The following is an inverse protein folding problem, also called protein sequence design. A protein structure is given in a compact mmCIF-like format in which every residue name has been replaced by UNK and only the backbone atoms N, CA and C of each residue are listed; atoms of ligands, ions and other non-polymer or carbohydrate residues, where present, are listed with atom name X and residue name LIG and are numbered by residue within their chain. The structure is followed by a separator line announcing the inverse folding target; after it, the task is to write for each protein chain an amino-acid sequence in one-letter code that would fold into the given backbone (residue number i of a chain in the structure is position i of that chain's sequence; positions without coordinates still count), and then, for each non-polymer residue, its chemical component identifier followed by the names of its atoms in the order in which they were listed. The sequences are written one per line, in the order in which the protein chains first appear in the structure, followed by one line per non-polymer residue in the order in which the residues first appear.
data_IF_075168824170
#
_entry.id   IF_075168824170
#
_cell.length_a   1.000
_cell.length_b   1.000
_cell.length_c   1.000
_cell.angle_alpha   90.00
_cell.angle_beta   90.00
_cell.angle_gamma   90.00
#
_symmetry.space_group_name_H-M   'P 1'
#
loop_
_entity.id
_entity.type
_entity.pdbx_description
1 polymer ?
#
# COMPACT_ATOMS: atom_id res chain seq x y z
N UNK A 1 -26.89 29.22 -2.48
CA UNK A 1 -26.53 28.10 -1.93
C UNK A 1 -25.00 27.95 -1.66
N UNK A 2 -24.22 27.58 -3.18
CA UNK A 2 -22.80 27.26 -2.91
C UNK A 2 -21.84 28.70 -2.57
N UNK A 3 -22.27 29.52 -2.76
CA UNK A 3 -21.36 30.81 -2.07
C UNK A 3 -21.72 31.42 -0.71
N UNK A 4 -23.25 30.85 -0.13
CA UNK A 4 -23.44 30.91 1.02
C UNK A 4 -23.02 29.81 1.64
N UNK A 5 -22.57 28.86 1.61
CA UNK A 5 -22.14 27.83 2.14
C UNK A 5 -20.40 27.98 1.94
N UNK A 6 -19.77 28.82 0.71
CA UNK A 6 -18.35 28.77 1.09
C UNK A 6 -18.34 29.74 2.03
N UNK A 7 -18.77 31.28 2.31
CA UNK A 7 -18.85 32.77 2.91
C UNK A 7 -18.66 31.82 4.81
N UNK A 8 -20.17 30.67 4.68
CA UNK A 8 -19.97 30.56 5.80
C UNK A 8 -18.44 29.05 6.24
N UNK A 9 -18.39 28.86 5.78
CA UNK A 9 -17.21 27.69 5.93
C UNK A 9 -15.83 28.37 6.08
N UNK A 10 -15.58 29.81 5.55
CA UNK A 10 -14.29 30.32 5.96
C UNK A 10 -14.38 31.46 6.67
N UNK A 11 -15.37 31.36 7.50
CA UNK A 11 -15.61 32.10 8.75
C UNK A 11 -14.34 32.09 9.50
N UNK A 12 -13.36 33.09 9.42
CA UNK A 12 -12.52 33.44 10.18
C UNK A 12 -12.08 32.93 12.31
N UNK A 13 -13.18 32.73 12.51
CA UNK A 13 -13.78 31.94 14.18
C UNK A 13 -13.16 30.17 14.32
N UNK A 14 -13.69 29.77 12.55
CA UNK A 14 -13.00 28.77 12.46
C UNK A 14 -11.91 28.00 12.37
N UNK A 15 -10.81 29.05 11.45
CA UNK A 15 -9.73 28.89 11.11
C UNK A 15 -8.59 29.31 11.54
N UNK A 16 -8.98 30.44 12.07
CA UNK A 16 -7.81 31.41 12.72
C UNK A 16 -8.07 31.67 14.55
N UNK A 17 -7.29 32.36 14.98
CA UNK A 17 -7.45 33.04 16.48
C UNK A 17 -8.41 33.70 16.44
N UNK A 18 -9.01 34.14 17.67
CA UNK A 18 -10.07 35.35 17.65
C UNK A 18 -9.07 37.09 17.14
N UNK A 19 -7.90 37.31 17.32
CA UNK A 19 -7.65 38.43 16.75
C UNK A 19 -7.19 38.45 15.57
N UNK A 20 -6.81 37.54 14.95
CA UNK A 20 -6.32 37.69 13.29
C UNK A 20 -7.46 37.35 12.28
N UNK A 21 -7.19 38.20 11.08
CA UNK A 21 -7.82 38.04 9.80
C UNK A 21 -6.92 37.13 8.69
N UNK A 22 -8.37 37.44 8.22
CA UNK A 22 -7.69 36.27 6.81
C UNK A 22 -6.45 37.64 6.11
N UNK A 23 -7.06 39.11 5.97
CA UNK A 23 -6.59 40.15 5.31
C UNK A 23 -5.11 40.45 5.90
N UNK A 24 -4.40 39.56 7.13
CA UNK A 24 -3.57 39.52 7.92
C UNK A 24 -2.47 38.75 7.03
N UNK A 25 -3.40 37.76 6.70
CA UNK A 25 -1.98 36.35 5.70
C UNK A 25 -2.35 36.37 4.51
N UNK A 26 -2.64 37.64 4.08
CA UNK A 26 -2.33 37.95 2.20
C UNK A 26 -0.88 38.10 2.19
N UNK A 27 -0.01 37.87 1.11
CA UNK A 27 0.70 38.40 0.38
C UNK A 27 1.61 39.37 0.95
N UNK A 28 2.43 40.23 1.26
CA UNK A 28 2.74 41.56 1.70
C UNK A 28 4.36 41.07 1.70
N UNK A 29 5.10 42.53 1.92
CA UNK A 29 6.55 42.40 1.86
C UNK A 29 7.73 41.79 1.37
N UNK A 30 7.21 41.18 0.36
CA UNK A 30 7.82 39.60 -0.38
C UNK A 30 7.59 38.52 0.75
N UNK A 31 7.25 38.54 1.48
CA UNK A 31 6.59 37.49 2.42
C UNK A 31 5.46 36.47 1.27
N UNK A 32 5.21 35.56 1.44
CA UNK A 32 4.17 34.53 0.93
C UNK A 32 3.40 33.70 1.39
N UNK A 33 2.33 33.55 1.91
CA UNK A 33 1.16 32.79 2.90
C UNK A 33 0.61 32.15 2.59
N UNK A 34 0.03 30.69 3.08
CA UNK A 34 -0.43 29.60 2.37
C UNK A 34 -1.63 30.36 2.04
N UNK A 35 -1.96 29.48 0.79
CA UNK A 35 -3.63 29.98 0.47
C UNK A 35 -4.44 28.91 -0.25
N UNK A 36 -5.87 28.46 0.27
CA UNK A 36 -6.40 27.13 0.00
C UNK A 36 -6.61 27.23 -1.87
N UNK A 37 -6.42 28.21 -2.46
CA UNK A 37 -5.79 27.26 -3.94
C UNK A 37 -4.99 26.56 -3.91
N UNK A 38 -3.71 27.07 -3.62
CA UNK A 38 -2.72 25.91 -3.77
C UNK A 38 -3.24 24.84 -3.60
N UNK A 39 -4.15 24.05 -3.00
CA UNK A 39 -4.09 22.69 -3.05
C UNK A 39 -4.83 22.49 -4.41
N UNK A 40 -5.34 23.08 -5.28
CA UNK A 40 -6.07 22.48 -6.40
C UNK A 40 -4.60 22.28 -7.73
N UNK A 41 -3.48 22.79 -7.34
CA UNK A 41 -2.36 22.06 -7.62
C UNK A 41 -2.17 20.41 -7.46
N UNK A 42 -2.58 20.19 -6.24
CA UNK A 42 -2.33 18.86 -6.14
C UNK A 42 -2.91 18.02 -7.16
N UNK A 43 -4.52 18.12 -7.71
CA UNK A 43 -4.36 17.17 -8.66
C UNK A 43 -4.16 17.02 -9.99
N UNK A 44 -3.67 18.37 -10.54
CA UNK A 44 -2.92 18.21 -11.84
C UNK A 44 -1.54 17.15 -11.40
N UNK A 45 -0.84 17.35 -10.61
CA UNK A 45 0.37 16.63 -10.00
C UNK A 45 -0.05 15.42 -9.87
N UNK A 46 -0.81 14.86 -9.17
CA UNK A 46 -1.56 13.60 -9.06
C UNK A 46 -1.86 12.80 -10.93
N UNK A 47 -1.98 13.31 -11.09
CA UNK A 47 -2.37 13.04 -12.88
C UNK A 47 -1.10 12.67 -13.47
N UNK A 48 -0.09 13.72 -12.87
CA UNK A 48 1.23 13.76 -13.90
C UNK A 48 1.97 12.63 -13.04
N UNK A 49 1.66 12.43 -11.95
CA UNK A 49 2.49 11.31 -11.01
C UNK A 49 2.07 10.03 -11.57
N UNK A 50 0.74 8.97 -11.85
CA UNK A 50 -0.02 8.24 -12.78
C UNK A 50 0.49 8.25 -14.12
N UNK A 51 0.76 9.27 -14.45
CA UNK A 51 1.74 9.33 -15.98
C UNK A 51 3.37 8.62 -15.57
N UNK A 52 3.74 9.26 -14.93
CA UNK A 52 5.27 8.62 -14.38
C UNK A 52 5.33 7.46 -14.15
N UNK A 53 4.32 6.94 -12.96
CA UNK A 53 3.98 5.72 -12.29
C UNK A 53 4.01 4.78 -13.73
N UNK A 54 2.86 4.89 -14.99
CA UNK A 54 2.77 4.24 -15.40
C UNK A 54 3.99 3.53 -16.30
N UNK A 55 4.91 5.06 -17.00
CA UNK A 55 5.91 4.81 -17.41
C UNK A 55 7.52 3.88 -16.44
N UNK A 56 6.91 4.54 -15.44
CA UNK A 56 8.33 3.49 -14.19
C UNK A 56 8.02 2.49 -14.47
N UNK A 57 6.73 1.83 -13.82
CA UNK A 57 6.10 0.46 -13.60
C UNK A 57 7.18 -0.51 -15.38
N UNK A 58 6.31 0.34 -16.14
CA UNK A 58 7.15 -0.32 -17.51
C UNK A 58 8.68 -0.32 -17.94
N UNK A 59 9.34 0.75 -17.46
CA UNK A 59 10.78 0.43 -18.09
C UNK A 59 11.80 0.67 -16.97
N UNK A 60 11.36 0.26 -15.34
CA UNK A 60 12.30 0.79 -14.30
C UNK A 60 11.74 -0.74 -13.83
N UNK A 61 10.47 -0.89 -13.35
CA UNK A 61 10.03 -1.79 -12.14
C UNK A 61 10.19 -3.27 -13.07
N UNK A 62 9.63 -2.72 -13.89
CA UNK A 62 9.48 -4.47 -14.48
C UNK A 62 10.99 -5.33 -15.46
N UNK A 63 12.16 -4.46 -15.69
CA UNK A 63 13.43 -5.31 -15.80
C UNK A 63 14.00 -5.60 -14.63
N UNK A 64 13.88 -4.68 -13.56
CA UNK A 64 14.25 -5.08 -12.34
C UNK A 64 13.38 -6.03 -11.52
N UNK A 65 12.12 -6.87 -11.81
CA UNK A 65 11.60 -7.87 -11.19
C UNK A 65 11.58 -8.96 -12.19
N UNK A 66 12.24 -8.50 -13.34
CA UNK A 66 12.42 -10.04 -14.11
C UNK A 66 14.37 -10.45 -13.65
N UNK A 67 15.16 -9.12 -13.03
CA UNK A 67 16.63 -9.58 -12.46
C UNK A 67 16.33 -9.97 -11.10
N UNK A 68 15.46 -9.82 -10.73
CA UNK A 68 15.06 -10.54 -9.24
C UNK A 68 14.40 -12.33 -9.42
N UNK A 69 14.29 -12.38 -10.74
CA UNK A 69 13.83 -13.39 -10.81
C UNK A 69 12.13 -13.61 -11.04
N UNK A 70 11.64 -12.65 -10.73
CA UNK A 70 9.90 -12.92 -10.80
C UNK A 70 9.92 -13.16 -12.51
N UNK A 71 9.32 -14.47 -12.74
CA UNK A 71 8.76 -14.92 -14.04
C UNK A 71 7.62 -14.50 -14.34
N UNK A 72 6.69 -13.58 -15.60
CA UNK A 72 5.89 -13.19 -16.06
C UNK A 72 5.24 -14.58 -15.93
N UNK A 73 4.09 -14.97 -15.10
CA UNK A 73 3.49 -16.19 -15.28
C UNK A 73 2.55 -16.44 -16.71
N UNK A 74 2.63 -16.65 -17.19
CA UNK A 74 1.69 -16.89 -18.50
C UNK A 74 0.32 -17.87 -18.18
N UNK A 75 -0.70 -17.38 -17.96
CA UNK A 75 -1.86 -17.49 -17.03
C UNK A 75 -2.38 -18.41 -18.61
N UNK A 76 -2.49 -19.73 -17.84
CA UNK A 76 -2.78 -20.38 -18.76
C UNK A 76 -4.68 -19.92 -18.91
N UNK A 77 -5.03 -19.81 -20.53
CA UNK A 77 -5.99 -19.38 -20.83
C UNK A 77 -7.09 -20.70 -20.06
N UNK A 78 -7.94 -20.53 -19.52
CA UNK A 78 -9.48 -20.81 -19.00
C UNK A 78 -10.09 -21.95 -20.14
N UNK A 79 -10.18 -22.86 -19.88
CA UNK A 79 -11.29 -23.26 -21.42
C UNK A 79 -12.80 -22.70 -21.45
N UNK A 80 -13.43 -21.66 -22.13
CA UNK A 80 -14.46 -20.62 -22.00
C UNK A 80 -15.87 -22.04 -21.85
N UNK A 81 -16.27 -21.99 -20.68
CA UNK A 81 -17.68 -22.71 -20.21
C UNK A 81 -18.38 -21.33 -20.06
N UNK A 82 -19.36 -21.45 -20.88
CA UNK A 82 -20.81 -20.09 -20.08
C UNK A 82 -21.38 -20.76 -19.34
N UNK A 83 -21.81 -21.70 -19.19
CA UNK A 83 -22.61 -22.41 -17.59
C UNK A 83 -21.84 -21.86 -16.18
N UNK A 84 -20.22 -22.33 -16.76
CA UNK A 84 -19.78 -21.99 -15.50
C UNK A 84 -18.82 -20.91 -15.20
N UNK A 85 -18.83 -19.63 -15.76
CA UNK A 85 -18.90 -18.33 -15.93
C UNK A 85 -20.10 -17.73 -15.40
N UNK A 86 -21.26 -18.24 -15.90
CA UNK A 86 -22.49 -17.74 -15.39
C UNK A 86 -22.54 -18.01 -14.12
N UNK A 87 -22.45 -19.00 -13.44
CA UNK A 87 -23.05 -19.35 -11.98
C UNK A 87 -21.64 -18.54 -11.26
N UNK A 88 -20.39 -18.51 -11.75
CA UNK A 88 -19.28 -17.95 -10.86
C UNK A 88 -19.89 -16.39 -10.42
N UNK A 89 -19.86 -16.01 -12.08
CA UNK A 89 -20.56 -14.86 -11.68
C UNK A 89 -21.90 -14.01 -10.76
N UNK A 90 -22.87 -15.21 -11.06
CA UNK A 90 -24.17 -13.85 -10.27
C UNK A 90 -24.46 -15.39 -9.31
N UNK A 91 -23.87 -16.61 -8.77
CA UNK A 91 -24.10 -17.39 -7.86
C UNK A 91 -23.01 -17.33 -6.71
N UNK A 92 -22.06 -18.26 -6.76
CA UNK A 92 -20.75 -18.32 -5.77
C UNK A 92 -19.27 -18.75 -6.73
N UNK A 93 -18.38 -17.84 -5.96
CA UNK A 93 -17.10 -18.33 -6.19
C UNK A 93 -15.98 -19.36 -5.86
N UNK A 94 -16.87 -19.89 -4.39
CA UNK A 94 -16.72 -21.39 -4.36
C UNK A 94 -18.20 -21.90 -4.39
N UNK A 95 -18.07 -23.07 -4.84
CA UNK A 95 -19.49 -23.59 -5.29
C UNK A 95 -19.37 -24.55 -3.64
N UNK A 96 -20.49 -25.03 -3.95
CA UNK A 96 -20.73 -26.41 -2.91
C UNK A 96 -20.58 -27.54 -3.10
N UNK A 97 -20.17 -28.95 -2.76
CA UNK A 97 -19.97 -30.48 -3.33
C UNK A 97 -21.37 -30.57 -4.46
N UNK A 98 -22.57 -30.01 -3.70
CA UNK A 98 -23.40 -30.13 -4.45
C UNK A 98 -24.01 -29.45 -5.74
N UNK A 99 -23.18 -28.32 -5.61
CA UNK A 99 -23.03 -27.33 -6.91
C UNK A 99 -21.99 -28.02 -7.87
N UNK A 100 -21.09 -28.05 -7.64
CA UNK A 100 -20.23 -28.83 -8.52
C UNK A 100 -20.83 -30.27 -8.84
N UNK A 101 -21.62 -31.31 -8.70
CA UNK A 101 -22.25 -32.25 -9.17
C UNK A 101 -23.53 -31.67 -9.85
N UNK A 102 -24.00 -30.96 -9.57
CA UNK A 102 -24.98 -30.45 -10.60
C UNK A 102 -24.66 -29.65 -11.89
N UNK A 103 -23.57 -28.87 -11.94
CA UNK A 103 -22.71 -27.83 -13.04
C UNK A 103 -21.64 -28.83 -14.02
N UNK A 104 -20.99 -30.26 -13.16
CA UNK A 104 -20.79 -31.37 -13.98
C UNK A 104 -22.00 -32.07 -14.86
N UNK A 105 -22.71 -32.50 -14.11
CA UNK A 105 -24.05 -33.13 -15.14
C UNK A 105 -24.32 -32.14 -16.26
N UNK A 106 -24.70 -30.73 -15.83
CA UNK A 106 -24.95 -29.93 -17.10
C UNK A 106 -23.79 -29.30 -17.66
N UNK A 107 -22.87 -29.31 -17.85
CA UNK A 107 -21.64 -29.41 -18.81
C UNK A 107 -20.89 -30.02 -19.06
N UNK A 108 -21.74 -31.53 -19.00
CA UNK A 108 -21.35 -33.03 -19.39
C UNK A 108 -19.38 -33.09 -18.67
N UNK A 109 -19.04 -32.79 -18.46
CA UNK A 109 -17.85 -32.26 -16.99
C UNK A 109 -17.94 -33.54 -15.66
N UNK A 110 -16.75 -33.67 -15.85
CA UNK A 110 -16.53 -34.54 -14.27
C UNK A 110 -16.62 -33.28 -13.67
N UNK A 111 -16.70 -33.86 -12.64
CA UNK A 111 -16.67 -32.95 -10.89
C UNK A 111 -15.37 -32.47 -10.76
N UNK A 112 -13.65 -32.86 -10.76
CA UNK A 112 -12.49 -32.93 -10.63
C UNK A 112 -12.49 -31.56 -12.03
N UNK A 113 -13.01 -31.51 -13.46
CA UNK A 113 -13.28 -30.60 -14.08
C UNK A 113 -13.64 -29.41 -13.83
N UNK A 114 -14.80 -29.53 -12.95
CA UNK A 114 -15.38 -28.53 -12.85
C UNK A 114 -14.94 -27.75 -11.57
N UNK A 115 -14.11 -28.51 -10.59
CA UNK A 115 -13.31 -27.82 -9.61
C UNK A 115 -11.98 -27.36 -9.93
N UNK A 116 -11.39 -28.16 -11.10
CA UNK A 116 -10.09 -27.44 -11.55
C UNK A 116 -10.66 -26.17 -12.27
N UNK A 117 -11.81 -25.72 -13.37
CA UNK A 117 -11.98 -24.62 -13.86
C UNK A 117 -12.42 -23.35 -12.72
N UNK A 118 -12.99 -23.54 -12.00
CA UNK A 118 -13.36 -22.99 -10.62
C UNK A 118 -12.21 -22.09 -10.33
N UNK A 119 -11.20 -23.34 -9.47
CA UNK A 119 -9.70 -23.09 -8.94
C UNK A 119 -8.93 -21.80 -10.03
N UNK A 120 -8.85 -22.48 -11.06
CA UNK A 120 -7.98 -21.51 -12.39
C UNK A 120 -9.15 -20.35 -12.17
N UNK A 121 -10.29 -20.22 -12.09
CA UNK A 121 -11.23 -18.61 -12.81
C UNK A 121 -10.78 -18.44 -11.20
N UNK A 122 -10.67 -18.44 -10.25
CA UNK A 122 -9.85 -18.08 -9.05
C UNK A 122 -8.94 -17.16 -9.23
N UNK A 123 -7.87 -18.34 -9.82
CA UNK A 123 -6.49 -17.77 -9.47
C UNK A 123 -6.11 -16.86 -10.84
N UNK A 124 -7.19 -16.86 -11.44
CA UNK A 124 -7.44 -15.52 -12.91
C UNK A 124 -7.89 -14.19 -12.29
N UNK A 125 -8.64 -14.29 -11.49
CA UNK A 125 -8.85 -12.79 -10.71
C UNK A 125 -7.74 -12.79 -9.56
N UNK A 126 -7.13 -13.11 -9.38
CA UNK A 126 -5.62 -13.11 -8.64
C UNK A 126 -5.46 -11.96 -9.56
N UNK A 127 -4.00 -11.20 -8.62
CA UNK A 127 -3.23 -10.24 -9.35
C UNK A 127 -1.87 -11.43 -9.30
N UNK A 128 -1.20 -10.94 -10.92
CA UNK A 128 0.30 -11.26 -10.66
C UNK A 128 1.33 -11.15 -9.84
N UNK A 129 2.01 -11.82 -9.48
CA UNK A 129 3.47 -11.34 -8.22
C UNK A 129 3.76 -10.32 -9.03
N UNK A 130 3.91 -10.02 -10.23
CA UNK A 130 4.92 -9.55 -10.80
C UNK A 130 3.53 -7.72 -10.97
N UNK A 131 2.73 -7.63 -10.88
CA UNK A 131 1.92 -6.12 -10.61
C UNK A 131 2.09 -5.84 -9.16
N UNK A 132 1.65 -6.84 -8.16
CA UNK A 132 2.30 -6.74 -6.87
C UNK A 132 3.86 -5.91 -6.20
N UNK A 133 4.49 -6.54 -7.27
CA UNK A 133 6.05 -6.04 -7.12
C UNK A 133 6.24 -4.77 -8.01
N UNK A 134 5.79 -4.62 -9.04
CA UNK A 134 5.65 -3.03 -9.64
C UNK A 134 5.23 -2.12 -8.71
N UNK A 135 3.86 -2.33 -7.84
CA UNK A 135 3.26 -1.24 -7.23
C UNK A 135 4.18 -0.90 -5.92
N UNK A 136 4.70 -2.05 -5.27
CA UNK A 136 5.87 -1.79 -4.14
C UNK A 136 7.09 -1.47 -4.54
N UNK A 137 7.17 -1.72 -5.86
CA UNK A 137 8.88 -1.05 -6.63
C UNK A 137 8.23 0.78 -6.19
N UNK A 138 6.97 0.82 -7.32
CA UNK A 138 7.20 2.64 -7.22
C UNK A 138 6.59 2.93 -6.37
N UNK A 139 5.88 2.65 -4.95
CA UNK A 139 5.82 2.91 -4.03
C UNK A 139 6.81 3.44 -2.54
N UNK A 140 8.05 2.47 -3.26
CA UNK A 140 9.39 2.26 -2.38
C UNK A 140 9.59 3.56 -3.04
N UNK A 141 9.90 3.89 -4.56
CA UNK A 141 11.12 5.05 -4.95
C UNK A 141 10.51 5.94 -4.72
N UNK A 142 9.07 6.28 -4.57
CA UNK A 142 8.66 7.86 -3.98
C UNK A 142 8.69 7.84 -2.67
N UNK A 143 8.86 7.02 -1.89
CA UNK A 143 8.69 7.44 -0.22
C UNK A 143 10.35 7.35 0.12
N UNK A 144 10.99 6.85 -0.68
CA UNK A 144 12.65 7.08 -0.41
C UNK A 144 12.71 8.25 -1.07
N UNK A 145 12.37 9.11 -2.34
CA UNK A 145 12.77 10.21 -2.71
C UNK A 145 12.11 11.04 -1.97
N UNK A 146 10.90 11.28 -1.14
CA UNK A 146 10.17 11.91 -0.49
C UNK A 146 10.68 12.43 0.87
N UNK A 147 11.17 11.24 1.46
CA UNK A 147 11.66 10.87 2.70
C UNK A 147 13.38 11.81 2.95
N UNK A 148 14.18 11.02 1.90
CA UNK A 148 15.34 12.29 1.29
C UNK A 148 14.75 13.81 0.76
N UNK A 149 14.28 14.23 0.44
CA UNK A 149 13.66 15.55 0.44
C UNK A 149 13.05 16.18 1.72
N UNK A 150 12.01 15.58 2.53
CA UNK A 150 11.84 15.86 3.87
C UNK A 150 13.15 16.05 4.34
N UNK A 151 13.97 15.03 4.72
CA UNK A 151 15.48 15.53 5.42
C UNK A 151 15.93 16.78 5.14
N UNK A 152 16.14 16.66 3.46
CA UNK A 152 17.31 17.76 3.18
C UNK A 152 16.39 19.18 3.37
N UNK A 153 15.29 19.14 3.09
CA UNK A 153 14.42 20.47 3.49
C UNK A 153 13.75 21.14 4.96
N UNK A 154 14.40 20.01 5.68
CA UNK A 154 14.09 20.53 7.20
C UNK A 154 15.47 20.84 7.81
N UNK A 155 16.63 20.13 7.86
CA UNK A 155 17.79 19.96 8.34
C UNK A 155 17.97 21.37 8.47
N UNK A 156 17.94 22.39 8.02
CA UNK A 156 18.52 23.67 8.39
C UNK A 156 17.72 24.60 9.38
N UNK A 157 15.92 23.83 9.54
CA UNK A 157 15.03 24.77 10.18
C UNK A 157 15.34 24.31 11.79
N UNK A 158 14.72 25.31 12.45
CA UNK A 158 14.87 25.38 14.03
C UNK A 158 13.45 24.39 14.25
N UNK A 159 12.17 24.39 14.04
CA UNK A 159 11.50 23.47 14.44
C UNK A 159 11.41 22.21 14.31
N UNK A 160 12.63 21.31 13.90
CA UNK A 160 12.83 20.03 14.07
C UNK A 160 13.54 19.74 15.33
N UNK A 161 14.66 20.92 15.41
CA UNK A 161 15.25 20.47 17.26
C UNK A 161 14.82 21.46 18.13
N UNK A 162 14.06 22.12 18.22
CA UNK A 162 12.96 23.07 19.48
C UNK A 162 11.36 23.06 18.96
N UNK A 163 10.74 22.16 19.44
CA UNK A 163 9.44 21.87 19.10
C UNK A 163 8.84 23.86 19.26
N UNK A 164 9.30 24.41 20.23
CA UNK A 164 8.56 25.68 20.47
C UNK A 164 8.28 26.33 19.33
N UNK A 165 9.85 26.25 18.04
CA UNK A 165 9.96 26.92 17.34
C UNK A 165 8.43 26.61 16.34
N UNK A 166 7.83 25.44 16.21
CA UNK A 166 6.36 25.38 15.81
C UNK A 166 5.58 26.36 15.78
N UNK A 167 5.66 26.78 16.71
CA UNK A 167 4.38 27.92 16.80
C UNK A 167 4.86 29.56 17.10
N UNK A 168 6.51 29.65 17.59
CA UNK A 168 6.69 30.69 16.91
C UNK A 168 6.53 31.36 15.82
N UNK A 169 5.27 32.83 15.82
CA UNK A 169 4.88 33.55 15.09
C UNK A 169 3.44 33.17 14.44
N UNK A 170 3.21 31.77 14.93
CA UNK A 170 2.03 31.41 14.55
C UNK A 170 0.87 32.65 14.39
N UNK A 171 -0.51 32.72 13.54
CA UNK A 171 -0.38 32.10 12.37
C UNK A 171 0.27 33.00 11.34
N UNK A 172 0.71 33.71 11.59
CA UNK A 172 1.91 34.60 10.53
C UNK A 172 3.23 34.21 10.11
N UNK A 173 2.97 33.18 10.15
CA UNK A 173 4.40 32.03 9.78
C UNK A 173 4.23 31.81 8.18
N UNK A 174 5.11 32.64 7.51
CA UNK A 174 5.63 32.60 5.91
C UNK A 174 5.73 31.11 5.48
N UNK A 175 5.15 31.32 4.10
CA UNK A 175 5.72 29.87 3.58
C UNK A 175 6.67 29.77 2.85
N UNK A 176 7.71 29.06 2.84
CA UNK A 176 9.17 28.36 2.69
C UNK A 176 8.65 27.70 1.12
N UNK A 177 9.01 27.80 -0.43
CA UNK A 177 8.96 27.07 -1.18
C UNK A 177 9.39 25.89 -1.32
N UNK A 178 10.45 25.16 -0.19
CA UNK A 178 10.68 23.66 -0.08
C UNK A 178 9.81 23.56 1.34
N UNK A 179 8.37 23.74 1.83
CA UNK A 179 7.51 23.52 2.55
C UNK A 179 6.43 22.75 1.16
N UNK A 180 5.97 24.05 0.86
CA UNK A 180 5.56 24.16 -0.34
C UNK A 180 5.52 22.98 -1.62
N UNK A 181 6.65 22.95 -2.08
CA UNK A 181 7.23 21.23 -2.76
C UNK A 181 6.66 20.24 -1.84
N UNK A 182 7.19 20.16 -0.80
CA UNK A 182 7.16 19.13 0.24
C UNK A 182 5.62 18.82 0.69
N UNK A 183 5.06 19.35 0.61
CA UNK A 183 2.92 19.74 1.03
C UNK A 183 2.43 19.24 -0.46
N UNK A 184 2.87 19.33 -1.76
CA UNK A 184 2.34 19.50 -2.74
C UNK A 184 2.43 18.12 -3.24
N UNK A 185 3.83 17.62 -3.14
CA UNK A 185 4.02 16.75 -4.17
C UNK A 185 3.85 15.42 -2.96
N UNK A 186 3.63 15.39 -1.53
CA UNK A 186 3.07 14.33 -1.00
C UNK A 186 1.29 14.11 -1.15
N UNK A 187 1.16 15.35 -1.01
CA UNK A 187 -0.88 15.28 -0.94
C UNK A 187 -1.11 14.77 -2.32
N UNK A 188 -0.44 14.87 -3.51
CA UNK A 188 -0.22 14.68 -4.85
C UNK A 188 -0.49 12.72 -4.97
N UNK A 189 0.45 12.67 -4.21
CA UNK A 189 0.58 11.19 -4.78
C UNK A 189 -0.51 10.46 -3.69
N UNK A 190 -1.04 10.88 -2.66
CA UNK A 190 -1.90 10.44 -2.22
C UNK A 190 -2.96 10.37 -2.94
N UNK A 191 -3.13 11.48 -3.27
CA UNK A 191 -4.67 11.77 -4.64
C UNK A 191 -4.47 10.86 -5.59
N UNK A 192 -3.19 10.32 -5.78
CA UNK A 192 -2.55 9.43 -7.35
C UNK A 192 -2.88 8.19 -6.73
N UNK A 193 -2.94 7.49 -5.16
CA UNK A 193 -3.47 6.51 -4.80
C UNK A 193 -5.05 5.94 -5.11
N UNK A 194 -5.57 7.61 -4.65
CA UNK A 194 -6.65 7.26 -4.77
C UNK A 194 -7.57 7.58 -5.50
N UNK A 195 -7.03 7.42 -7.08
CA UNK A 195 -7.50 7.81 -8.09
C UNK A 195 -6.83 6.12 -8.83
N UNK A 196 -6.45 5.25 -8.31
CA UNK A 196 -5.89 3.84 -8.75
C UNK A 196 -6.25 2.90 -8.12
N UNK A 197 -7.11 3.45 -7.10
CA UNK A 197 -7.88 2.49 -6.37
C UNK A 197 -8.80 1.24 -7.10
N UNK A 198 -9.14 1.59 -7.75
CA UNK A 198 -10.28 0.55 -9.01
C UNK A 198 -9.27 -0.16 -9.74
N UNK A 199 -7.62 0.30 -10.29
CA UNK A 199 -7.06 -0.34 -11.20
C UNK A 199 -5.55 -1.09 -9.72
N UNK A 200 -5.17 -1.16 -8.97
CA UNK A 200 -4.67 -1.25 -7.71
C UNK A 200 -5.33 -2.56 -7.32
N UNK A 201 -4.40 -3.68 -6.73
CA UNK A 201 -4.41 -5.18 -6.09
C UNK A 201 -5.15 -4.55 -5.19
N UNK A 202 -6.12 -5.01 -4.63
CA UNK A 202 -7.35 -5.32 -3.64
C UNK A 202 -6.80 -5.96 -2.75
N UNK A 203 -6.66 -5.66 -1.00
CA UNK A 203 -6.51 -6.44 -0.36
C UNK A 203 -7.26 -6.62 0.65
N UNK A 204 -7.22 -7.84 1.74
CA UNK A 204 -8.35 -7.65 2.39
C UNK A 204 -8.57 -6.46 3.75
N UNK A 205 -7.42 -5.92 4.08
CA UNK A 205 -7.41 -4.68 4.23
C UNK A 205 -7.67 -3.38 3.58
N UNK A 206 -8.33 -2.98 2.43
CA UNK A 206 -8.18 -2.29 1.58
C UNK A 206 -9.22 -1.08 2.15
N UNK A 207 -10.37 -1.20 3.00
CA UNK A 207 -10.99 -0.75 3.29
C UNK A 207 -10.69 0.71 4.45
N UNK A 208 -9.53 -0.01 5.79
CA UNK A 208 -8.65 0.65 6.43
C UNK A 208 -7.76 1.55 5.45
N UNK A 209 -7.06 1.18 4.30
CA UNK A 209 -6.23 1.58 3.56
C UNK A 209 -6.70 2.80 3.10
N UNK A 210 -7.83 2.61 2.52
CA UNK A 210 -8.71 3.89 1.84
C UNK A 210 -8.62 4.82 2.73
N UNK A 211 -9.11 4.49 3.47
CA UNK A 211 -9.85 5.29 5.12
C UNK A 211 -8.81 6.16 5.66
N UNK A 212 -7.73 5.40 5.85
CA UNK A 212 -6.32 6.53 5.92
C UNK A 212 -5.90 7.50 5.18
N UNK A 213 -5.60 7.18 3.82
CA UNK A 213 -5.88 7.83 2.91
C UNK A 213 -6.33 9.09 2.66
N UNK A 214 -7.69 9.22 2.66
CA UNK A 214 -8.88 9.75 2.98
C UNK A 214 -8.57 10.55 4.18
N UNK A 215 -8.00 10.34 5.34
CA UNK A 215 -7.71 10.90 6.87
C UNK A 215 -6.49 11.73 6.63
N UNK A 216 -5.45 11.42 5.99
CA UNK A 216 -3.90 11.86 5.49
C UNK A 216 -4.15 13.12 4.75
N UNK A 217 -5.42 13.25 2.84
CA UNK A 217 -5.11 13.83 2.87
C UNK A 217 -6.21 15.38 3.08
N UNK A 218 -6.94 14.80 4.27
CA UNK A 218 -7.79 15.94 5.17
C UNK A 218 -6.96 16.38 6.09
N UNK A 219 -6.11 15.65 6.55
CA UNK A 219 -5.44 16.43 7.52
C UNK A 219 -3.90 17.34 7.40
N UNK A 220 -3.47 16.73 5.98
CA UNK A 220 -2.51 17.46 5.79
C UNK A 220 -3.88 19.00 4.83
N UNK A 221 -4.67 18.95 4.12
CA UNK A 221 -5.20 19.83 3.75
C UNK A 221 -5.53 21.15 4.54
N UNK A 222 -6.60 20.21 5.89
CA UNK A 222 -6.72 21.07 6.85
C UNK A 222 -5.71 21.74 7.47
N UNK A 223 -4.61 21.18 7.57
CA UNK A 223 -3.45 21.78 7.79
C UNK A 223 -2.62 23.01 7.08
N UNK A 224 -2.93 22.89 6.07
CA UNK A 224 -2.64 23.81 5.02
C UNK A 224 -3.47 25.18 4.94
N UNK A 225 -4.84 24.85 4.67
CA UNK A 225 -5.58 25.77 5.54
C UNK A 225 -5.56 26.61 6.43
N UNK A 226 -4.97 25.59 7.84
CA UNK A 226 -4.86 26.88 8.96
C UNK A 226 -3.50 26.90 9.17
N UNK A 227 -2.56 27.18 8.30
CA UNK A 227 -1.20 27.22 8.28
C UNK A 227 -0.05 26.80 9.36
N UNK A 228 -0.65 25.44 9.31
CA UNK A 228 0.06 24.26 10.42
C UNK A 228 1.03 23.78 9.59
N UNK A 229 1.89 24.62 8.91
CA UNK A 229 2.93 23.87 7.94
C UNK A 229 3.82 22.96 8.79
N UNK A 230 4.69 23.91 9.23
CA UNK A 230 5.86 23.60 10.70
C UNK A 230 5.50 22.17 11.06
N UNK A 231 4.17 21.90 11.68
CA UNK A 231 3.98 20.61 12.41
C UNK A 231 4.03 19.52 11.04
N UNK A 232 3.27 20.04 10.71
CA UNK A 232 2.40 19.29 9.43
C UNK A 232 3.91 18.62 8.62
N UNK A 233 5.04 19.56 8.62
CA UNK A 233 6.34 18.92 7.84
C UNK A 233 6.88 17.83 8.86
N UNK A 234 6.48 17.87 10.05
CA UNK A 234 7.32 17.24 11.03
C UNK A 234 6.16 15.89 11.01
N UNK A 235 5.59 16.26 11.45
CA UNK A 235 3.85 14.57 11.04
C UNK A 235 4.37 13.63 9.49
N UNK A 236 4.26 14.29 8.74
CA UNK A 236 5.32 13.94 7.27
C UNK A 236 5.84 13.09 7.24
N UNK A 237 7.55 13.37 7.69
CA UNK A 237 8.77 13.18 7.42
C UNK A 237 8.43 11.84 9.09
N UNK A 238 7.78 11.77 10.06
CA UNK A 238 8.12 11.15 10.78
C UNK A 238 7.10 9.84 10.58
N UNK A 239 6.36 9.99 9.46
CA UNK A 239 5.42 8.80 8.38
C UNK A 239 6.37 8.06 7.37
N UNK A 240 7.09 9.33 7.06
CA UNK A 240 7.39 8.57 5.47
C UNK A 240 8.78 7.56 5.90
N UNK A 241 9.50 7.79 6.70
CA UNK A 241 10.51 6.65 6.94
C UNK A 241 10.82 5.45 7.40
N UNK A 242 9.54 5.00 7.92
CA UNK A 242 8.99 3.94 7.91
C UNK A 242 8.27 3.12 6.58
N UNK A 243 7.81 3.87 5.53
CA UNK A 243 7.35 3.18 4.90
C UNK A 243 8.53 2.59 3.56
N UNK A 244 9.70 3.25 3.18
CA UNK A 244 10.24 2.95 2.90
C UNK A 244 10.90 1.50 2.96
N UNK A 245 11.27 0.80 4.16
CA UNK A 245 11.21 -0.44 4.54
C UNK A 245 9.95 -1.51 4.34
N UNK A 246 9.22 -0.59 4.48
CA UNK A 246 8.18 -2.00 4.62
C UNK A 246 7.85 -2.20 2.79
N UNK A 247 7.48 -1.06 2.33
CA UNK A 247 7.85 -1.31 0.67
C UNK A 247 8.79 -2.02 -0.06
N UNK A 248 10.09 -1.70 0.58
CA UNK A 248 11.05 -2.82 0.49
C UNK A 248 10.81 -4.40 0.90
N UNK A 249 10.73 -4.12 2.03
CA UNK A 249 10.40 -5.88 2.36
C UNK A 249 9.32 -6.75 1.58
N UNK A 250 8.04 -5.87 1.75
CA UNK A 250 7.20 -6.57 -0.31
C UNK A 250 7.93 -7.11 -0.95
N UNK A 251 8.31 -6.10 -1.88
CA UNK A 251 9.73 -5.97 -3.14
C UNK A 251 10.06 -7.62 -2.68
N UNK A 252 11.18 -7.77 -1.70
CA UNK A 252 11.79 -8.70 -1.50
C UNK A 252 11.07 -10.44 -1.44
N UNK A 253 9.97 -9.85 -0.43
CA UNK A 253 8.71 -10.72 -0.35
C UNK A 253 8.23 -11.17 -1.92
N UNK A 254 7.82 -10.97 -2.56
CA UNK A 254 7.30 -10.99 -4.29
C UNK A 254 8.77 -11.45 -4.71
N UNK A 255 10.31 -11.11 -4.63
CA UNK A 255 11.02 -12.05 -5.18
C UNK A 255 11.60 -13.23 -4.69
N UNK A 256 11.03 -13.74 -3.34
CA UNK A 256 11.20 -15.04 -2.75
C UNK A 256 12.51 -14.78 -2.28
N UNK A 257 12.83 -13.82 -1.50
CA UNK A 257 14.04 -13.77 -0.85
C UNK A 257 13.82 -13.38 0.71
N UNK A 258 13.33 -14.75 1.63
CA UNK A 258 12.50 -14.81 2.54
C UNK A 258 13.92 -13.73 3.54
N UNK A 259 14.95 -14.16 3.53
CA UNK A 259 16.27 -13.90 4.19
C UNK A 259 16.05 -12.21 4.62
N UNK A 260 16.08 -11.99 3.08
CA UNK A 260 16.08 -10.20 3.39
C UNK A 260 15.07 -9.64 3.46
N UNK A 261 13.80 -9.99 3.28
CA UNK A 261 12.31 -9.92 3.74
C UNK A 261 11.89 -9.52 4.92
N UNK A 262 12.43 -11.10 6.24
CA UNK A 262 12.61 -10.29 7.32
C UNK A 262 13.57 -9.89 7.96
N UNK A 263 14.61 -9.45 7.58
CA UNK A 263 15.37 -8.55 7.97
C UNK A 263 14.89 -7.20 7.81
N UNK A 264 14.52 -6.70 6.70
CA UNK A 264 14.12 -5.43 6.16
C UNK A 264 12.72 -5.36 6.83
N UNK A 265 12.17 -6.04 6.96
CA UNK A 265 10.50 -6.56 8.21
C UNK A 265 11.05 -5.91 9.40
N UNK A 266 11.95 -6.47 10.05
CA UNK A 266 12.18 -6.27 11.28
C UNK A 266 12.66 -4.94 11.50
N UNK A 267 13.41 -4.06 10.67
CA UNK A 267 13.91 -2.76 10.73
C UNK A 267 12.77 -2.08 10.11
N UNK A 268 12.05 -1.97 9.57
CA UNK A 268 10.66 -1.47 9.40
C UNK A 268 9.78 -1.60 10.63
N UNK A 269 9.66 -2.58 11.43
CA UNK A 269 8.94 -2.73 12.82
C UNK A 269 9.53 -1.85 13.40
N UNK A 270 11.17 -1.98 13.89
CA UNK A 270 11.69 -0.80 14.39
C UNK A 270 11.71 0.46 14.31
N UNK A 271 11.72 1.34 13.18
CA UNK A 271 11.60 2.26 12.83
C UNK A 271 9.74 2.69 12.96
N UNK A 272 9.08 1.89 12.69
CA UNK A 272 7.66 2.08 13.09
C UNK A 272 7.11 2.42 14.32
N UNK A 273 7.87 1.29 14.86
CA UNK A 273 7.72 1.48 16.94
C UNK A 273 8.16 2.79 16.84
N UNK A 274 9.36 3.51 17.32
CA UNK A 274 10.42 4.45 17.67
C UNK A 274 9.30 5.61 16.43
N UNK A 275 8.79 5.83 15.20
CA UNK A 275 8.38 6.81 15.17
C UNK A 275 6.88 7.08 14.96
N UNK A 276 6.18 6.23 15.30
CA UNK A 276 4.42 6.26 15.40
C UNK A 276 3.73 5.90 16.53
N UNK A 277 5.14 4.73 18.01
CA UNK A 277 4.70 4.88 19.07
C UNK A 277 5.47 5.70 19.99
N UNK A 278 6.45 6.09 19.55
CA UNK A 278 7.43 6.96 20.53
C UNK A 278 7.50 8.56 20.36
N UNK A 279 7.66 8.36 19.12
CA UNK A 279 8.25 10.21 18.16
C UNK A 279 7.17 10.94 18.29
N UNK A 280 5.90 10.02 17.25
CA UNK A 280 4.98 10.87 17.42
C UNK A 280 3.88 10.74 18.19
N UNK A 281 3.05 10.40 19.41
CA UNK A 281 2.55 10.70 20.71
C UNK A 281 3.29 11.68 21.79
N UNK A 282 4.56 11.02 22.25
CA UNK A 282 5.24 12.28 22.91
C UNK A 282 5.74 12.98 22.32
N UNK A 283 6.32 13.55 21.15
CA UNK A 283 6.80 14.74 20.43
C UNK A 283 5.74 15.23 20.07
N UNK A 284 5.19 15.01 18.80
CA UNK A 284 4.54 15.56 17.93
C UNK A 284 2.93 15.92 18.26
N UNK A 285 2.36 15.04 19.05
CA UNK A 285 0.49 15.29 19.85
C UNK A 285 1.38 16.12 21.17
N UNK A 286 2.25 16.14 21.69
CA UNK A 286 2.29 16.95 22.61
C UNK A 286 2.89 18.56 22.21
N UNK A 287 3.65 18.53 20.98
CA UNK A 287 3.80 19.70 20.31
C UNK A 287 2.14 20.06 19.83
N UNK A 288 1.15 19.24 19.29
CA UNK A 288 0.12 20.01 19.02
C UNK A 288 -0.87 20.50 19.74
N UNK A 289 -0.74 19.48 21.05
CA UNK A 289 -1.86 19.56 21.86
C UNK A 289 -1.73 21.06 23.12
N UNK A 290 -0.33 20.82 23.56
CA UNK A 290 0.20 21.06 24.60
C UNK A 290 0.15 22.52 24.48
N UNK A 291 1.38 22.77 23.53
CA UNK A 291 2.37 23.87 23.34
C UNK A 291 1.52 25.38 22.84
N UNK A 292 0.62 24.86 21.81
CA UNK A 292 -0.60 26.27 21.83
C UNK A 292 -1.18 26.82 22.95
N UNK A 293 -1.92 25.93 23.52
CA UNK A 293 -2.41 26.16 24.39
C UNK A 293 -1.79 27.26 25.71
N UNK A 294 -0.37 27.26 25.71
CA UNK A 294 0.29 28.00 26.32
C UNK A 294 0.10 30.05 25.50
N UNK A 295 -0.63 29.78 24.33
CA UNK A 295 -0.24 31.37 23.49
C UNK A 295 -1.57 31.42 23.28
N UNK A 296 -2.57 30.53 23.04
CA UNK A 296 -4.01 30.47 21.92
C UNK A 296 -4.80 29.52 22.75
N UNK A 297 -6.05 30.32 22.91
CA UNK A 297 -7.32 29.76 23.12
C UNK A 297 -7.85 28.91 21.86
N UNK A 298 -8.45 27.32 22.69
CA UNK A 298 -9.01 26.22 21.51
C UNK A 298 -9.90 27.09 20.82
N UNK A 299 -9.50 27.12 19.15
CA UNK A 299 -10.69 27.02 18.49
C UNK A 299 -11.09 26.14 18.00
N UNK A 300 -11.93 26.60 16.49
CA UNK A 300 -12.73 24.74 15.91
C UNK A 300 -11.18 24.05 15.29
N UNK A 301 -10.74 24.72 14.29
CA UNK A 301 -9.32 24.25 13.30
C UNK A 301 -8.41 23.33 14.40
N UNK A 302 -7.83 24.12 15.25
CA UNK A 302 -7.35 23.81 15.84
C UNK A 302 -7.81 22.06 16.95
N UNK A 303 -8.86 21.97 17.27
CA UNK A 303 -9.79 20.87 17.98
C UNK A 303 -9.87 20.12 16.57
N UNK A 304 -9.94 20.50 15.61
CA UNK A 304 -10.33 19.14 14.63
C UNK A 304 -8.96 18.63 14.27
N UNK A 305 -8.06 19.44 13.95
CA UNK A 305 -7.05 19.29 13.42
C UNK A 305 -6.01 17.64 14.34
N UNK A 306 -6.35 18.09 15.84
CA UNK A 306 -5.84 17.48 17.01
C UNK A 306 -6.87 16.25 17.05
N UNK A 307 -7.71 16.40 17.16
CA UNK A 307 -8.82 15.07 16.59
C UNK A 307 -8.41 13.95 16.03
N UNK A 308 -8.24 14.42 14.52
CA UNK A 308 -7.78 14.21 13.79
C UNK A 308 -5.92 13.15 13.87
N UNK A 309 -5.38 13.94 14.30
CA UNK A 309 -3.72 13.20 14.88
C UNK A 309 -4.18 12.28 16.03
N UNK A 310 -5.17 12.10 17.17
CA UNK A 310 -5.33 11.30 18.10
C UNK A 310 -5.89 10.13 17.38
N UNK A 311 -7.06 9.93 15.98
CA UNK A 311 -7.64 8.97 15.39
C UNK A 311 -6.33 8.91 14.58
N UNK A 312 -5.50 8.96 14.27
CA UNK A 312 -4.40 8.51 13.72
C UNK A 312 -3.71 8.20 14.31
N UNK A 313 -3.35 8.44 16.01
CA UNK A 313 -2.75 7.14 16.65
C UNK A 313 -3.33 6.20 17.01
N UNK A 314 -4.75 6.19 17.15
CA UNK A 314 -5.35 4.64 17.45
C UNK A 314 -4.98 3.54 16.19
N UNK A 315 -4.91 4.14 15.14
CA UNK A 315 -4.76 3.50 13.57
C UNK A 315 -3.53 3.69 13.90
N UNK A 316 -2.37 3.49 14.38
CA UNK A 316 -1.22 3.31 14.26
C UNK A 316 -0.63 2.38 15.66
N UNK A 317 -1.54 2.08 16.51
CA UNK A 317 -1.95 0.88 17.35
C UNK A 317 -2.61 -0.30 16.95
N UNK A 318 -3.97 0.31 15.91
CA UNK A 318 -4.11 -0.99 15.35
C UNK A 318 -3.16 -1.74 14.61
N UNK A 319 -2.50 -1.01 13.59
CA UNK A 319 -1.40 -1.58 12.98
C UNK A 319 -0.37 -2.46 14.00
N UNK A 320 0.46 -1.54 14.90
CA UNK A 320 1.02 -2.26 15.43
C UNK A 320 0.95 -3.01 16.17
N UNK A 321 -0.77 -4.07 16.50
CA UNK A 321 -1.23 -5.13 16.53
C UNK A 321 -0.89 -6.25 15.72
N UNK A 322 -1.29 -5.90 14.12
CA UNK A 322 -0.53 -6.54 13.05
C UNK A 322 1.20 -7.00 13.38
N UNK A 323 1.72 -5.80 13.06
CA UNK A 323 2.94 -6.32 12.58
C UNK A 323 3.47 -7.07 14.18
N UNK A 324 3.24 -6.82 15.53
CA UNK A 324 3.62 -7.83 16.47
C UNK A 324 3.21 -9.00 16.37
N UNK A 325 1.94 -9.26 16.18
CA UNK A 325 1.18 -11.36 14.98
C UNK A 325 2.37 -11.37 14.41
N UNK A 326 2.78 -10.44 13.53
CA UNK A 326 3.64 -11.24 12.09
C UNK A 326 4.86 -11.86 12.97
N UNK A 327 5.57 -10.51 13.41
CA UNK A 327 6.78 -10.38 14.28
C UNK A 327 6.65 -11.92 15.25
N UNK A 328 5.65 -12.17 16.15
CA UNK A 328 5.42 -13.48 16.94
C UNK A 328 5.78 -14.63 15.96
N UNK A 329 4.65 -14.48 14.85
CA UNK A 329 4.61 -15.75 13.41
C UNK A 329 6.35 -16.24 13.27
N UNK A 330 7.00 -15.28 12.74
CA UNK A 330 8.48 -14.90 12.34
C UNK A 330 9.57 -15.93 13.33
N UNK A 331 9.10 -15.27 14.89
CA UNK A 331 10.08 -15.66 15.76
C UNK A 331 9.62 -17.82 16.14
N UNK A 332 8.26 -17.40 15.69
CA UNK A 332 7.82 -19.08 16.56
C UNK A 332 7.57 -20.02 15.31
N UNK A 333 7.26 -19.13 14.04
CA UNK A 333 7.51 -20.62 13.11
C UNK A 333 8.47 -20.28 12.08
N UNK A 334 9.31 -20.85 12.12
CA UNK A 334 10.74 -21.18 10.83
C UNK A 334 10.10 -20.54 9.39
N UNK A 335 9.07 -20.66 9.19
CA UNK A 335 8.73 -20.40 7.82
C UNK A 335 7.78 -19.10 7.96
N UNK A 336 7.93 -18.26 7.08
CA UNK A 336 6.58 -17.34 7.03
C UNK A 336 6.88 -17.12 5.63
N UNK A 337 5.22 -17.26 4.61
CA UNK A 337 4.57 -16.13 4.23
C UNK A 337 4.17 -15.29 4.85
N UNK A 338 3.85 -13.86 4.21
CA UNK A 338 2.91 -12.89 5.00
C UNK A 338 1.84 -12.93 5.21
N UNK A 339 1.16 -12.67 6.88
CA UNK A 339 -0.45 -12.78 7.31
C UNK A 339 -1.06 -11.73 6.47
N UNK A 340 -0.62 -10.87 5.89
CA UNK A 340 -1.38 -9.74 4.83
C UNK A 340 -0.91 -10.65 3.30
N UNK A 341 -0.05 -11.31 2.85
CA UNK A 341 -0.14 -12.40 2.03
C UNK A 341 -1.48 -13.43 2.03
N UNK A 342 -1.95 -13.95 1.00
CA UNK A 342 -2.96 -14.93 1.29
C UNK A 342 -2.40 -16.05 1.56
N UNK A 343 -3.53 -16.24 2.84
CA UNK A 343 -3.63 -17.86 3.01
C UNK A 343 -4.07 -18.81 1.97
N UNK A 344 -4.30 -18.68 0.81
CA UNK A 344 -4.35 -19.00 -0.24
C UNK A 344 -3.24 -19.22 -1.72
N UNK A 345 -2.46 -18.33 -0.99
CA UNK A 345 -0.99 -18.52 -1.67
C UNK A 345 0.02 -19.86 -1.17
N UNK A 346 -0.44 -20.03 0.37
CA UNK A 346 0.14 -21.33 0.75
C UNK A 346 -0.12 -22.34 -0.26
N UNK A 347 -1.66 -22.49 -0.61
CA UNK A 347 -1.96 -23.76 -1.32
C UNK A 347 -1.06 -23.78 -2.69
N UNK A 348 -0.58 -22.61 -3.01
CA UNK A 348 -0.12 -22.41 -4.32
C UNK A 348 0.94 -22.96 -4.58
N UNK A 349 2.15 -22.28 -3.57
CA UNK A 349 3.67 -22.44 -3.09
C UNK A 349 3.48 -24.53 -3.00
N UNK A 350 2.97 -24.84 -1.74
CA UNK A 350 2.79 -26.59 -1.80
C UNK A 350 2.00 -27.38 -3.14
N UNK A 351 1.50 -26.59 -3.91
CA UNK A 351 0.78 -27.26 -5.30
C UNK A 351 1.77 -27.00 -6.50
N UNK A 352 2.55 -25.60 -6.35
CA UNK A 352 3.83 -25.56 -7.64
C UNK A 352 4.79 -26.93 -7.30
N UNK A 353 5.27 -27.22 -5.53
CA UNK A 353 6.27 -28.51 -5.48
C UNK A 353 5.29 -29.39 -5.73
N UNK A 354 4.02 -29.82 -5.68
CA UNK A 354 3.37 -31.05 -6.13
C UNK A 354 3.52 -31.13 -7.59
N UNK A 355 3.10 -30.10 -8.43
CA UNK A 355 2.85 -30.01 -9.90
C UNK A 355 4.18 -30.43 -10.57
N UNK A 356 5.31 -30.41 -9.92
CA UNK A 356 6.70 -30.07 -10.24
C UNK A 356 7.22 -31.43 -10.19
N UNK A 357 6.63 -32.36 -8.59
CA UNK A 357 7.05 -33.62 -8.32
C UNK A 357 6.39 -34.87 -9.28
N UNK A 358 4.93 -34.36 -9.74
CA UNK A 358 4.32 -34.65 -10.99
C UNK A 358 4.99 -35.17 -11.87
N UNK A 359 5.23 -33.96 -12.34
CA UNK A 359 5.87 -34.10 -13.57
C UNK A 359 7.23 -34.50 -13.96
N UNK A 360 7.79 -34.65 -13.00
CA UNK A 360 9.25 -35.09 -12.52
C UNK A 360 9.29 -36.87 -13.04
N UNK A 361 7.87 -37.11 -12.04
CA UNK A 361 7.48 -38.61 -11.96
C UNK A 361 6.66 -39.27 -13.25
N UNK A 362 6.48 -38.59 -13.71
CA UNK A 362 5.54 -38.76 -15.10
C UNK A 362 6.77 -38.76 -16.38
N UNK A 363 7.84 -38.23 -16.48
CA UNK A 363 9.08 -37.70 -17.02
C UNK A 363 10.15 -39.23 -16.45
N UNK A 364 10.04 -39.62 -15.72
CA UNK A 364 11.39 -40.86 -14.93
C UNK A 364 10.06 -42.17 -15.22
N UNK A 365 8.90 -42.21 -15.29
CA UNK A 365 7.97 -43.12 -15.88
C UNK A 365 8.13 -43.68 -17.23
N UNK A 366 8.41 -42.53 -18.08
CA UNK A 366 8.23 -42.42 -19.61
C UNK A 366 9.51 -42.85 -20.36
N UNK A 367 10.66 -42.89 -19.20
CA UNK A 367 11.80 -43.03 -19.41
C UNK A 367 12.31 -44.45 -19.22
N UNK A 368 11.57 -45.26 -17.71
CA UNK A 368 11.21 -46.27 -17.95
C UNK A 368 10.53 -47.65 -18.42
N UNK A 369 9.58 -46.73 -18.98
CA UNK A 369 8.66 -47.55 -19.71
C UNK A 369 9.28 -47.73 -21.50
N UNK A 370 10.46 -47.24 -21.84
CA UNK A 370 11.34 -46.89 -22.88
C UNK A 370 12.16 -48.05 -23.34
N UNK A 371 12.50 -48.88 -22.09
CA UNK A 371 13.55 -49.70 -21.74
C UNK A 371 13.80 -51.12 -21.99
N UNK A 372 12.13 -51.92 -21.68
CA UNK A 372 11.87 -53.45 -21.28
C UNK A 372 10.96 -53.41 -22.70
N UNK A 373 11.09 -53.79 -23.81
CA UNK A 373 10.54 -54.50 -24.64
C UNK A 373 11.59 -55.08 -25.82
N UNK A 374 12.29 -56.01 -24.86
CA UNK A 374 13.57 -57.00 -26.29
C UNK A 374 13.70 -58.42 -25.58
N UNK A 375 12.88 -58.94 -24.95
CA UNK A 375 12.80 -60.64 -25.58
C UNK A 375 12.06 -61.34 -25.33
N UNK A 376 11.11 -61.69 -26.24
CA UNK A 376 10.02 -62.69 -25.78
C UNK A 376 10.47 -63.68 -27.56
N UNK A 377 10.91 -64.63 -26.93
CA UNK A 377 10.92 -65.63 -27.73
C UNK A 377 10.08 -66.80 -28.31
N UNK A 378 9.56 -66.99 -29.40
CA UNK A 378 8.55 -67.53 -29.69
C UNK A 378 8.46 -69.47 -30.04
N UNK A 379 7.68 -70.28 -29.73
CA UNK A 379 7.96 -71.79 -29.32
C UNK A 379 8.18 -72.32 -30.48
N UNK A 380 8.82 -73.63 -30.37
CA UNK A 380 9.37 -74.93 -31.06
C UNK A 380 8.13 -75.58 -32.39
N UNK A 381 8.59 -75.85 -32.99
CA UNK A 381 8.28 -77.26 -34.12
C UNK A 381 9.27 -78.28 -34.54
N UNK A 382 8.20 -79.81 -34.25
CA UNK A 382 8.75 -80.79 -34.42
C UNK A 382 9.01 -81.22 -35.71
N UNK A 383 9.67 -82.05 -35.96
CA UNK A 383 9.81 -82.41 -37.61
C UNK A 383 11.35 -83.17 -38.14
N UNK A 384 11.33 -84.21 -37.42
CA UNK A 384 12.41 -85.09 -38.35
C UNK A 384 13.96 -85.42 -37.37
#
# INVERSE_FOLDING_TARGET
MFQTFKEWFWLERFWLPPTIKWSDLEDHDGLVFVKPSHLYMTIPYAFGLLIIRHFFEKFIATPLAKTFGIKEEIRKKITPNTVLETFFKHSTRQPSHTDIYGLAKKCNLTERQVERWFRSRRNQEKPCRMKKFQEACWRFAFYLMITVAGIVFLYDKPWVYDLWEVWNGYPRQPLLPSQYWYYILEMSFYWSLIFSLGSDVKRKDFLAHVIHHLAAISLMSFSWCANYIRSGTLVMIVHDVADIWLESAKMFSYAGWKQTCNTLFFIFSTIFFISRLIIFPFWILYCTLILPLHYLEPFFSYIFLNLQLLVLQVLHLYWCYFILKMLRRCIFMKNIQDVRSDDEDEEEEEEEEEEEVIKGKERDCLKNGLGANRHLIPNGQQGH
#
